data_IF_456281052793
#
_entry.id   IF_456281052793
#
_cell.length_a   1.000
_cell.length_b   1.000
_cell.length_c   1.000
_cell.angle_alpha   90.00
_cell.angle_beta   90.00
_cell.angle_gamma   90.00
#
_symmetry.space_group_name_H-M   'P 1'
#
loop_
_entity.id
_entity.type
_entity.pdbx_description
1 polymer ?
#
# COMPACT_ATOMS: atom_id res chain seq x y z
N UNK A 1 13.80 1.08 2.70
CA UNK A 1 12.26 0.82 1.96
C UNK A 1 11.55 2.32 2.54
N UNK A 2 11.27 2.85 1.52
CA UNK A 2 10.47 4.25 1.59
C UNK A 2 9.17 3.44 1.44
N UNK A 3 8.65 4.49 3.28
CA UNK A 3 7.21 4.22 3.46
C UNK A 3 6.74 5.83 3.61
N UNK A 4 5.35 5.44 3.06
CA UNK A 4 4.36 7.11 2.88
C UNK A 4 3.46 7.33 4.06
N UNK A 5 3.44 7.99 4.50
CA UNK A 5 2.39 8.05 5.76
C UNK A 5 0.94 9.19 5.71
N UNK A 6 0.23 9.01 5.88
CA UNK A 6 -0.74 10.05 6.04
C UNK A 6 -1.79 9.60 7.11
N UNK A 7 -2.78 10.98 7.22
CA UNK A 7 -3.98 10.68 7.97
C UNK A 7 -5.19 10.83 6.99
N UNK A 8 -6.44 10.00 6.81
CA UNK A 8 -7.28 10.13 6.32
C UNK A 8 -8.21 9.11 6.62
N UNK A 9 -9.76 9.50 6.45
CA UNK A 9 -10.96 9.09 7.00
C UNK A 9 -11.60 8.38 5.05
N UNK A 10 -10.93 8.68 3.97
CA UNK A 10 -11.36 8.14 2.98
C UNK A 10 -11.10 6.59 2.12
N UNK A 11 -10.39 6.02 3.36
CA UNK A 11 -10.53 4.72 3.52
C UNK A 11 -10.91 3.94 4.49
N UNK A 12 -11.51 4.29 5.44
CA UNK A 12 -12.66 3.54 6.44
C UNK A 12 -13.05 2.28 5.74
N UNK A 13 -13.43 1.24 6.51
CA UNK A 13 -13.63 0.16 6.05
C UNK A 13 -15.00 0.13 6.33
N UNK A 14 -15.56 -0.25 5.31
CA UNK A 14 -17.08 -0.77 5.19
C UNK A 14 -17.92 -2.50 4.77
N UNK A 15 -16.87 -2.94 5.04
CA UNK A 15 -17.08 -4.63 5.57
C UNK A 15 -16.45 -4.69 7.34
N UNK A 16 -17.34 -5.69 7.56
CA UNK A 16 -16.87 -6.08 8.77
C UNK A 16 -15.59 -6.62 9.33
N UNK A 17 -15.43 -6.02 10.89
CA UNK A 17 -14.16 -6.38 11.12
C UNK A 17 -13.26 -8.37 10.90
N UNK A 18 -14.22 -8.83 10.91
CA UNK A 18 -14.11 -10.61 10.38
C UNK A 18 -13.94 -10.75 9.02
N UNK A 19 -14.15 -9.24 7.89
CA UNK A 19 -13.38 -9.67 7.18
C UNK A 19 -12.04 -9.01 6.95
N UNK A 20 -11.62 -8.54 7.46
CA UNK A 20 -10.05 -7.85 7.19
C UNK A 20 -9.11 -8.54 7.68
N UNK A 21 -8.16 -8.36 7.03
CA UNK A 21 -7.14 -9.53 6.82
C UNK A 21 -6.67 -9.92 8.27
N UNK A 22 -6.55 -9.08 9.74
CA UNK A 22 -6.37 -9.26 11.15
C UNK A 22 -7.15 -8.44 11.74
N UNK A 23 -7.28 -8.06 13.06
CA UNK A 23 -8.21 -7.24 13.95
C UNK A 23 -7.34 -5.99 13.82
N UNK A 24 -7.83 -4.57 13.31
CA UNK A 24 -7.03 -3.19 13.30
C UNK A 24 -6.07 -3.53 12.40
N UNK A 25 -6.19 -4.53 10.89
CA UNK A 25 -5.83 -4.32 9.88
C UNK A 25 -6.73 -3.40 8.48
N UNK A 26 -7.02 -2.42 8.55
CA UNK A 26 -8.21 -1.78 7.50
C UNK A 26 -7.53 -1.41 6.07
N UNK A 27 -6.42 -2.22 5.78
CA UNK A 27 -5.74 -2.00 4.47
C UNK A 27 -6.64 -2.37 3.08
N UNK A 28 -7.25 -2.81 3.38
CA UNK A 28 -8.35 -3.57 1.55
C UNK A 28 -8.55 -2.71 1.30
N UNK A 29 -9.70 -1.18 1.86
CA UNK A 29 -10.32 -0.17 0.81
C UNK A 29 -9.27 0.57 0.27
N UNK A 30 -8.08 1.00 0.69
CA UNK A 30 -6.87 1.65 0.31
C UNK A 30 -6.30 0.96 -0.61
N UNK A 31 -5.87 -0.31 -0.23
CA UNK A 31 -5.51 -0.84 -1.49
C UNK A 31 -6.21 -0.85 -2.76
N UNK A 32 -8.06 -1.19 -2.65
CA UNK A 32 -8.61 -1.08 -3.71
C UNK A 32 -8.64 0.29 -4.11
N UNK A 33 -8.53 1.49 -3.94
CA UNK A 33 -9.02 2.36 -4.01
C UNK A 33 -7.38 2.58 -4.92
N UNK A 34 -6.15 2.32 -4.23
CA UNK A 34 -4.97 2.45 -4.85
C UNK A 34 -4.66 2.12 -6.57
N UNK A 35 -4.94 0.83 -6.51
CA UNK A 35 -5.24 -0.11 -7.68
C UNK A 35 -6.16 0.52 -8.75
N UNK A 36 -7.22 1.02 -8.22
CA UNK A 36 -8.25 1.71 -9.53
C UNK A 36 -7.18 3.29 -9.99
N UNK A 37 -6.91 4.13 -9.09
CA UNK A 37 -6.25 5.16 -9.22
C UNK A 37 -4.47 5.24 -10.02
N UNK A 38 -4.14 4.32 -9.99
CA UNK A 38 -2.56 3.57 -10.17
C UNK A 38 -3.06 2.85 -11.72
N UNK A 39 -4.30 2.43 -11.72
CA UNK A 39 -4.83 1.82 -13.23
C UNK A 39 -5.21 2.96 -14.24
N UNK A 40 -5.69 4.07 -13.99
CA UNK A 40 -5.81 5.40 -14.34
C UNK A 40 -4.71 5.84 -14.87
N UNK A 41 -3.88 5.96 -13.98
CA UNK A 41 -2.30 6.12 -14.51
C UNK A 41 -1.64 5.59 -15.73
N UNK A 42 -2.49 4.23 -15.64
CA UNK A 42 -1.22 3.24 -17.31
C UNK A 42 -0.51 2.60 -15.98
N UNK A 43 -0.45 2.73 -14.76
CA UNK A 43 0.45 1.32 -13.90
C UNK A 43 -1.19 0.31 -13.45
N UNK A 44 -0.95 -0.61 -13.74
CA UNK A 44 -1.92 -2.53 -13.96
C UNK A 44 -0.77 -2.76 -12.64
N UNK A 45 -2.17 -3.37 -11.08
CA UNK A 45 -1.49 -3.89 -10.39
C UNK A 45 -2.60 -4.77 -10.19
N UNK A 46 -2.37 -6.14 -9.00
CA UNK A 46 -3.36 -6.94 -8.58
C UNK A 46 -4.67 -6.58 -7.97
N UNK A 47 -5.55 -7.30 -7.92
CA UNK A 47 -6.89 -7.24 -6.97
C UNK A 47 -5.92 -7.21 -5.49
N UNK A 48 -6.34 -6.28 -4.51
CA UNK A 48 -6.23 -6.42 -3.20
C UNK A 48 -5.77 -7.87 -2.42
N UNK A 49 -4.81 -8.32 -1.87
CA UNK A 49 -4.65 -9.71 -1.40
C UNK A 49 -4.33 -9.39 -0.04
N UNK A 50 -5.01 -9.98 1.13
CA UNK A 50 -4.99 -10.50 2.32
C UNK A 50 -3.38 -11.36 3.08
N UNK A 51 -2.88 -11.04 3.67
CA UNK A 51 -2.13 -11.93 4.65
C UNK A 51 -2.55 -11.48 6.10
N UNK A 52 -1.59 -12.23 6.70
CA UNK A 52 -1.88 -12.24 8.26
C UNK A 52 -1.75 -10.60 8.80
N UNK A 53 -0.72 -10.08 8.38
CA UNK A 53 -0.61 -8.71 8.68
C UNK A 53 -1.05 -7.67 7.83
N UNK A 54 -1.52 -7.51 7.07
CA UNK A 54 -2.64 -6.73 6.31
C UNK A 54 -2.88 -6.90 4.83
N UNK A 55 -2.57 -5.97 4.17
CA UNK A 55 -3.26 -6.19 2.88
C UNK A 55 -2.41 -5.37 1.69
N UNK A 56 -1.95 -5.99 0.67
CA UNK A 56 -1.50 -5.55 -0.55
C UNK A 56 -2.09 -5.60 -2.06
N UNK A 57 -1.28 -5.02 -2.60
CA UNK A 57 -1.59 -5.26 -4.33
C UNK A 57 -0.31 -5.37 -4.83
N UNK A 58 -0.12 -6.80 -5.83
CA UNK A 58 0.84 -7.05 -6.35
C UNK A 58 1.47 -5.66 -7.87
N UNK A 59 2.54 -5.50 -8.00
CA UNK A 59 3.15 -5.19 -9.64
C UNK A 59 4.30 -5.75 -10.59
N UNK A 60 3.89 -5.97 -11.77
CA UNK A 60 4.70 -6.89 -12.21
C UNK A 60 5.42 -6.29 -13.61
N UNK A 61 7.00 -5.84 -13.52
CA UNK A 61 7.34 -5.38 -14.82
C UNK A 61 8.87 -6.34 -14.74
N UNK A 62 8.63 -6.96 -16.36
CA UNK A 62 9.62 -7.67 -16.85
C UNK A 62 9.49 -8.88 -15.96
N UNK A 63 11.21 -9.06 -15.18
CA UNK A 63 11.48 -10.31 -14.21
C UNK A 63 11.12 -9.50 -12.96
N UNK A 64 10.77 -8.54 -12.60
CA UNK A 64 10.38 -7.76 -11.29
C UNK A 64 8.75 -7.55 -10.88
N UNK A 65 9.28 -8.29 -9.54
CA UNK A 65 7.73 -8.14 -8.92
C UNK A 65 8.37 -7.59 -7.81
N UNK A 66 6.61 -6.70 -7.54
CA UNK A 66 6.81 -5.80 -6.38
C UNK A 66 5.41 -5.49 -5.54
N UNK A 67 5.57 -5.94 -4.22
CA UNK A 67 4.80 -5.14 -3.30
C UNK A 67 4.20 -4.06 -2.76
N UNK A 68 2.95 -3.74 -2.76
CA UNK A 68 2.63 -2.26 -3.15
C UNK A 68 1.83 -2.87 -1.32
N UNK A 69 2.28 -2.54 0.04
CA UNK A 69 1.55 -2.93 1.24
C UNK A 69 0.74 -1.64 1.43
N UNK A 70 -0.44 -1.98 2.07
CA UNK A 70 -1.62 -0.59 2.58
C UNK A 70 -2.06 -0.96 3.96
N UNK A 71 -1.48 -0.47 4.75
CA UNK A 71 -1.75 -0.18 6.09
C UNK A 71 -2.16 0.61 6.78
N UNK A 72 -2.54 0.12 8.05
CA UNK A 72 -2.94 1.64 9.01
C UNK A 72 -2.18 1.49 10.35
N UNK A 73 -2.04 2.68 11.30
CA UNK A 73 -1.87 2.47 12.90
C UNK A 73 -3.07 2.62 13.42
N UNK A 74 -3.72 1.51 13.42
CA UNK A 74 -5.28 1.32 14.20
C UNK A 74 -5.70 0.09 14.97
N UNK A 75 -6.03 -0.12 16.24
CA UNK A 75 -6.72 -1.17 17.27
C UNK A 75 -8.08 -1.54 16.71
N UNK A 76 -8.46 -2.79 17.24
CA UNK A 76 -9.44 -3.99 16.62
C UNK A 76 -10.63 -2.76 16.60
N UNK A 77 -11.33 -2.72 15.86
CA UNK A 77 -12.90 -1.24 16.10
C UNK A 77 -12.34 0.33 15.64
N UNK A 78 -11.01 0.32 15.77
CA UNK A 78 -10.84 2.16 15.69
C UNK A 78 -11.37 1.92 14.38
N UNK A 79 -11.27 1.60 12.88
CA UNK A 79 -12.05 1.62 11.36
C UNK A 79 -13.12 1.84 11.43
N UNK A 80 -14.27 1.91 12.32
CA UNK A 80 -15.53 2.14 12.37
C UNK A 80 -15.79 2.95 13.66
N UNK A 81 -14.69 4.05 13.56
CA UNK A 81 -15.29 5.26 14.70
C UNK A 81 -15.78 6.69 13.90
N UNK A 82 -15.70 6.99 12.45
CA UNK A 82 -15.89 7.61 11.25
C UNK A 82 -14.55 8.57 11.93
N UNK A 83 -13.48 8.45 12.21
CA UNK A 83 -12.30 8.99 12.47
C UNK A 83 -11.05 8.71 11.75
N UNK A 84 -10.40 9.81 11.11
CA UNK A 84 -9.31 9.58 10.39
C UNK A 84 -8.43 9.32 11.45
N UNK A 85 -7.60 7.78 10.71
CA UNK A 85 -6.82 7.12 11.46
C UNK A 85 -5.35 7.29 10.34
N UNK A 86 -4.37 7.26 10.83
CA UNK A 86 -3.06 6.98 10.51
C UNK A 86 -2.38 5.67 9.39
N UNK A 87 -2.58 6.12 8.18
CA UNK A 87 -2.46 5.08 6.53
C UNK A 87 -1.18 5.51 6.46
N UNK A 88 -0.16 3.65 6.01
CA UNK A 88 1.35 3.83 5.55
C UNK A 88 0.78 3.07 4.15
N UNK A 89 1.49 3.02 3.24
CA UNK A 89 2.13 2.99 1.98
C UNK A 89 3.62 2.49 2.19
N UNK A 90 3.77 1.15 1.88
CA UNK A 90 5.13 0.81 0.99
C UNK A 90 4.98 -0.08 -0.22
N UNK A 91 6.60 0.19 -0.88
CA UNK A 91 6.58 -0.85 -1.65
C UNK A 91 8.07 -1.49 -1.42
N UNK A 92 7.96 -2.88 -1.93
CA UNK A 92 8.90 -3.73 -1.51
C UNK A 92 8.96 -5.04 -2.50
N UNK A 93 10.59 -5.18 -3.33
CA UNK A 93 10.56 -5.77 -4.33
C UNK A 93 10.51 -7.39 -3.20
N UNK A 94 9.71 -8.21 -4.26
CA UNK A 94 9.44 -9.87 -4.17
C UNK A 94 10.29 -10.70 -5.00
N UNK A 95 11.53 -11.03 -3.99
CA UNK A 95 12.42 -11.83 -4.59
C UNK A 95 12.44 -13.41 -4.88
N UNK A 96 12.71 -13.80 -5.85
CA UNK A 96 12.47 -15.29 -5.70
C UNK A 96 13.98 -16.21 -5.42
N UNK A 97 14.48 -17.20 -4.45
CA UNK A 97 15.34 -17.39 -4.30
C UNK A 97 16.79 -17.09 -4.97
N UNK A 98 16.43 -17.62 -6.67
CA UNK A 98 17.52 -17.23 -7.70
C UNK A 98 17.90 -15.53 -7.48
N UNK A 99 17.22 -14.58 -7.46
CA UNK A 99 16.84 -13.34 -7.75
C UNK A 99 17.35 -12.99 -6.49
N UNK A 100 17.38 -13.17 -5.34
CA UNK A 100 18.42 -13.47 -3.88
C UNK A 100 19.90 -13.37 -3.78
N UNK A 101 20.13 -15.01 -4.39
CA UNK A 101 21.16 -15.34 -4.65
C UNK A 101 22.22 -14.11 -5.46
N UNK A 102 21.59 -13.89 -6.62
CA UNK A 102 22.06 -12.69 -7.31
C UNK A 102 22.25 -11.32 -6.75
N UNK A 103 21.56 -11.16 -5.74
CA UNK A 103 21.30 -10.10 -5.63
C UNK A 103 21.23 -8.59 -5.89
N UNK A 104 19.89 -9.22 -6.67
CA UNK A 104 18.86 -8.73 -7.73
C UNK A 104 18.30 -7.68 -6.99
N UNK A 105 18.62 -5.88 -7.40
CA UNK A 105 17.93 -4.72 -6.78
C UNK A 105 16.87 -4.41 -7.51
N UNK A 106 15.61 -3.69 -7.70
CA UNK A 106 14.74 -2.82 -8.35
C UNK A 106 14.73 -0.98 -7.71
N UNK A 107 15.75 -0.49 -7.31
CA UNK A 107 15.63 0.68 -6.68
C UNK A 107 15.38 1.44 -8.01
N UNK A 108 14.63 1.88 -9.54
CA UNK A 108 13.92 2.39 -10.31
C UNK A 108 12.53 2.62 -10.11
N UNK A 109 12.39 1.18 -10.40
CA UNK A 109 11.07 0.46 -10.07
C UNK A 109 10.64 1.30 -8.82
N UNK A 110 11.46 0.76 -7.80
CA UNK A 110 10.49 1.37 -6.36
C UNK A 110 10.31 2.52 -6.57
N UNK A 111 11.52 3.67 -7.16
CA UNK A 111 11.36 4.79 -7.08
C UNK A 111 10.01 5.44 -8.00
N UNK A 112 9.95 4.93 -8.95
CA UNK A 112 8.57 4.83 -10.27
C UNK A 112 7.75 4.58 -9.45
N UNK A 113 7.08 3.65 -8.87
CA UNK A 113 6.01 3.40 -8.21
C UNK A 113 5.95 3.97 -6.65
N UNK A 114 6.80 4.38 -6.00
CA UNK A 114 6.89 5.34 -5.39
C UNK A 114 6.56 7.00 -5.76
N UNK A 115 6.40 7.53 -6.49
CA UNK A 115 6.59 8.68 -7.41
C UNK A 115 4.91 8.93 -7.61
N UNK A 116 4.36 7.40 -8.28
CA UNK A 116 3.30 7.84 -8.92
C UNK A 116 2.17 7.55 -7.90
N UNK A 117 2.29 6.88 -6.77
CA UNK A 117 1.61 6.29 -5.10
C UNK A 117 1.47 8.10 -4.82
N UNK A 118 2.99 8.73 -4.77
CA UNK A 118 2.75 9.78 -4.12
C UNK A 118 1.77 11.01 -4.90
N UNK A 119 1.80 10.94 -6.26
CA UNK A 119 1.35 11.79 -7.63
C UNK A 119 -0.51 11.36 -7.16
N UNK A 120 -0.79 10.27 -6.64
CA UNK A 120 -2.21 9.90 -6.88
C UNK A 120 -3.33 10.33 -5.20
N UNK A 121 -1.50 10.29 -4.51
CA UNK A 121 -2.45 10.80 -3.02
C UNK A 121 -2.75 12.26 -2.83
N UNK A 122 -1.63 13.54 -3.28
CA UNK A 122 -1.38 14.79 -3.77
C UNK A 122 -2.94 14.64 -4.62
N UNK A 123 -3.03 14.37 -5.68
CA UNK A 123 -4.33 14.83 -6.80
C UNK A 123 -5.67 14.57 -5.80
N UNK A 124 -5.50 13.59 -5.23
CA UNK A 124 -6.74 13.30 -4.04
C UNK A 124 -7.24 14.32 -2.99
N UNK A 125 -5.97 15.06 -2.80
CA UNK A 125 -6.41 16.24 -1.91
C UNK A 125 -5.43 16.11 -0.51
N UNK A 126 -4.67 14.72 -0.32
CA UNK A 126 -3.62 13.61 1.24
C UNK A 126 -2.57 14.49 0.75
N UNK A 127 -3.25 15.17 2.09
CA UNK A 127 -1.52 15.59 2.43
C UNK A 127 -0.67 14.34 3.14
N UNK A 128 0.48 14.13 2.65
CA UNK A 128 1.75 13.11 2.57
C UNK A 128 2.64 14.01 4.08
N UNK A 129 2.87 12.71 5.38
CA UNK A 129 3.92 13.25 6.20
C UNK A 129 5.21 12.47 5.33
N UNK A 130 6.01 12.96 4.76
CA UNK A 130 7.19 12.28 4.99
C UNK A 130 8.69 12.00 5.83
N UNK A 131 8.01 10.94 6.57
CA UNK A 131 9.31 10.08 7.48
C UNK A 131 10.20 9.21 7.03
N UNK A 132 11.32 10.30 6.41
CA UNK A 132 12.50 9.09 6.48
C UNK A 132 13.42 8.41 7.16
N UNK A 133 12.77 7.42 7.61
CA UNK A 133 13.77 6.07 7.98
C UNK A 133 15.06 6.20 8.31
N UNK A 134 15.42 7.02 8.81
CA UNK A 134 17.24 6.59 8.90
C UNK A 134 17.56 5.83 9.08
#
# INVERSE_FOLDING_TARGET
>A
MTRIEFSSDCFLPYLPESCQANPGAYGFELALWLSKVLMQAGIVTSYPLGEDWGWFIEYLEEDAELMIGCGCAASEGEGYLDQPILWSIFVRPVLSPKQRWRGQTTPAIEAKLTRAIVAVLEAEGITIRAEETA
#
